data_IF_047306162539
#
_entry.id   IF_047306162539
#
_cell.length_a   1.000
_cell.length_b   1.000
_cell.length_c   1.000
_cell.angle_alpha   90.00
_cell.angle_beta   90.00
_cell.angle_gamma   90.00
#
_symmetry.space_group_name_H-M   'P 1'
#
loop_
_entity.id
_entity.type
_entity.pdbx_description
1 polymer ?
#
# COMPACT_ATOMS: atom_id res chain seq x y z
N UNK A 1 -5.55 17.83 -12.11
CA UNK A 1 -4.91 19.29 -11.44
C UNK A 1 -3.83 19.20 -11.00
N UNK A 2 -2.78 19.70 -10.83
CA UNK A 2 -0.99 19.29 -10.27
C UNK A 2 -1.44 19.55 -9.12
N UNK A 3 -1.93 20.59 -8.75
CA UNK A 3 -1.91 21.29 -7.39
C UNK A 3 -3.02 20.61 -6.19
N UNK A 4 -4.64 19.89 -7.22
CA UNK A 4 -5.12 18.89 -6.43
C UNK A 4 -4.29 17.42 -5.81
N UNK A 5 -3.88 17.09 -7.15
CA UNK A 5 -2.27 16.01 -7.21
C UNK A 5 -1.31 16.06 -5.99
N UNK A 6 -0.92 17.20 -6.08
CA UNK A 6 0.05 17.42 -5.09
C UNK A 6 -0.29 16.89 -3.53
N UNK A 7 -1.88 17.11 -3.15
CA UNK A 7 -2.23 17.13 -1.89
C UNK A 7 -2.63 15.72 -1.61
N UNK A 8 -2.19 14.79 -2.73
CA UNK A 8 -2.27 13.57 -2.79
C UNK A 8 -0.55 12.64 -2.48
N UNK A 9 0.29 13.27 -1.58
CA UNK A 9 1.63 13.40 -1.78
C UNK A 9 2.07 14.06 -0.62
N UNK A 10 2.99 13.76 -0.14
CA UNK A 10 4.09 14.03 1.17
C UNK A 10 4.95 15.31 1.11
N UNK A 11 4.82 15.89 -0.17
CA UNK A 11 5.67 17.03 -0.41
C UNK A 11 4.83 18.43 0.34
N UNK A 12 3.53 18.82 0.72
CA UNK A 12 3.30 19.93 1.59
C UNK A 12 4.38 19.56 3.38
N UNK A 13 4.73 18.41 2.95
CA UNK A 13 5.71 18.47 4.98
C UNK A 13 6.82 18.65 4.89
N UNK A 14 7.33 18.81 3.39
CA UNK A 14 8.49 18.86 2.76
C UNK A 14 9.40 20.37 2.33
N UNK A 15 8.24 20.40 1.76
CA UNK A 15 8.93 21.67 0.69
C UNK A 15 7.48 23.00 1.17
N UNK A 16 7.99 24.49 0.88
CA UNK A 16 7.25 25.28 0.94
C UNK A 16 6.61 25.31 0.26
N UNK A 17 5.29 26.04 0.38
CA UNK A 17 3.88 26.15 -0.74
C UNK A 17 4.58 27.00 -1.72
N UNK A 18 5.41 28.19 -2.05
CA UNK A 18 6.14 28.94 -2.86
C UNK A 18 6.62 27.87 -3.58
N UNK A 19 6.94 26.89 -3.97
CA UNK A 19 8.26 25.36 -4.11
C UNK A 19 7.16 24.94 -4.68
N UNK A 20 6.05 24.23 -4.23
CA UNK A 20 5.01 23.66 -4.73
C UNK A 20 4.00 23.96 -5.74
N UNK A 21 4.39 25.51 -5.50
CA UNK A 21 3.35 26.34 -6.80
C UNK A 21 4.11 26.39 -7.90
N UNK A 22 5.37 26.84 -7.95
CA UNK A 22 6.31 26.87 -8.92
C UNK A 22 6.60 25.52 -9.60
N UNK A 23 6.01 24.39 -9.02
CA UNK A 23 6.25 22.90 -9.86
C UNK A 23 4.87 22.95 -10.49
N UNK A 24 3.90 22.97 -10.02
CA UNK A 24 2.31 22.80 -10.39
C UNK A 24 2.62 23.90 -11.86
N UNK A 25 3.05 25.15 -11.47
CA UNK A 25 2.89 26.00 -13.03
C UNK A 25 4.21 25.50 -13.97
N UNK A 26 5.30 25.30 -13.78
CA UNK A 26 6.36 24.23 -14.95
C UNK A 26 5.92 23.06 -14.92
N UNK A 27 4.95 22.11 -14.57
CA UNK A 27 4.27 21.22 -15.53
C UNK A 27 3.11 21.71 -16.20
N UNK A 28 2.13 22.58 -15.76
CA UNK A 28 0.91 23.23 -16.47
C UNK A 28 1.66 24.06 -18.15
N UNK A 29 2.94 24.57 -17.62
CA UNK A 29 2.95 25.06 -18.97
C UNK A 29 3.88 24.15 -19.97
N UNK A 30 4.84 23.20 -19.34
CA UNK A 30 5.22 21.71 -20.18
C UNK A 30 3.80 21.32 -21.16
N UNK A 31 3.29 20.72 -20.42
CA UNK A 31 1.71 20.63 -21.17
C UNK A 31 0.98 21.41 -21.51
N UNK A 32 1.20 22.51 -21.12
CA UNK A 32 0.45 23.95 -22.60
C UNK A 32 1.37 24.19 -23.21
N UNK A 33 2.73 23.63 -23.17
CA UNK A 33 4.08 24.11 -24.50
C UNK A 33 4.16 25.44 -24.03
N UNK A 34 3.84 25.95 -23.09
CA UNK A 34 4.59 27.70 -22.95
C UNK A 34 5.74 27.25 -22.72
N UNK A 35 6.79 28.04 -23.02
CA UNK A 35 7.98 28.34 -23.13
C UNK A 35 8.43 29.01 -21.48
N UNK A 36 8.78 29.08 -20.69
CA UNK A 36 8.86 29.89 -19.14
C UNK A 36 10.31 30.46 -19.28
N UNK A 37 10.55 31.45 -19.30
CA UNK A 37 12.04 32.45 -19.16
C UNK A 37 12.92 31.73 -18.35
N UNK A 38 14.27 31.35 -19.00
CA UNK A 38 15.22 30.49 -18.71
C UNK A 38 16.75 31.43 -17.76
N UNK A 39 16.81 32.43 -18.01
CA UNK A 39 17.90 33.39 -17.71
C UNK A 39 17.22 34.66 -17.48
N UNK A 40 16.85 35.09 -16.19
CA UNK A 40 17.65 34.56 -15.62
C UNK A 40 15.95 33.03 -15.08
N UNK A 41 16.24 32.12 -14.74
CA UNK A 41 15.52 31.27 -14.41
C UNK A 41 14.14 31.77 -13.56
N UNK A 42 12.63 31.53 -14.22
CA UNK A 42 11.51 32.32 -13.91
C UNK A 42 11.29 32.74 -11.94
N UNK A 43 11.78 31.22 -11.83
CA UNK A 43 11.07 30.44 -10.50
C UNK A 43 12.15 31.29 -9.39
N UNK A 44 13.04 31.73 -9.81
CA UNK A 44 14.00 32.47 -8.32
C UNK A 44 13.50 33.61 -8.11
N UNK A 45 12.28 34.41 -7.96
CA UNK A 45 11.72 35.19 -7.56
C UNK A 45 10.54 34.69 -6.64
N UNK A 46 10.40 33.34 -6.73
CA UNK A 46 9.75 32.63 -5.39
C UNK A 46 10.67 32.07 -4.54
N UNK A 47 12.09 31.94 -4.19
CA UNK A 47 12.83 31.83 -3.71
C UNK A 47 13.14 29.78 -4.01
N UNK A 48 12.64 29.41 -5.20
CA UNK A 48 12.31 28.10 -5.56
C UNK A 48 13.64 27.67 -5.90
N UNK A 49 14.38 26.40 -5.55
CA UNK A 49 15.36 25.48 -6.48
C UNK A 49 14.48 24.50 -7.40
N UNK A 50 15.86 24.56 -8.77
CA UNK A 50 15.30 23.75 -9.50
C UNK A 50 15.15 22.31 -9.34
N UNK A 51 16.11 21.85 -7.94
CA UNK A 51 15.66 20.38 -7.86
C UNK A 51 14.94 20.05 -6.66
N UNK A 52 14.16 21.01 -5.93
CA UNK A 52 13.14 20.38 -5.44
C UNK A 52 11.97 20.83 -6.22
N UNK A 53 11.87 21.59 -7.09
CA UNK A 53 10.92 22.04 -8.54
C UNK A 53 10.81 20.34 -8.84
N UNK A 54 11.90 19.97 -9.61
CA UNK A 54 11.85 19.30 -10.17
C UNK A 54 11.66 17.43 -9.47
N UNK A 55 12.04 17.33 -8.26
CA UNK A 55 11.09 16.61 -7.52
C UNK A 55 10.14 16.62 -7.35
N UNK A 56 9.23 17.30 -7.06
CA UNK A 56 7.60 17.77 -6.39
C UNK A 56 7.15 17.41 -8.05
N UNK A 57 7.79 17.62 -9.17
CA UNK A 57 7.29 17.43 -10.33
C UNK A 57 6.92 15.89 -10.48
N UNK A 58 8.16 14.99 -10.39
CA UNK A 58 8.17 13.74 -10.75
C UNK A 58 7.37 13.06 -9.39
N UNK A 59 7.05 13.66 -8.14
CA UNK A 59 5.97 13.00 -6.75
C UNK A 59 5.04 13.03 -7.74
N UNK A 60 4.44 14.20 -8.45
CA UNK A 60 3.16 14.55 -8.71
C UNK A 60 2.74 13.83 -10.25
N UNK A 61 3.75 13.81 -11.13
CA UNK A 61 3.37 12.68 -12.45
C UNK A 61 3.47 10.98 -12.24
N UNK A 62 4.14 10.40 -10.60
CA UNK A 62 4.20 8.97 -10.47
C UNK A 62 2.28 8.95 -10.01
N UNK A 63 2.05 9.82 -9.83
CA UNK A 63 0.04 9.46 -9.35
C UNK A 63 -0.59 9.29 -10.60
N UNK A 64 -0.01 9.69 -12.19
CA UNK A 64 -0.16 9.28 -13.30
C UNK A 64 -0.10 7.87 -13.91
N UNK A 65 0.99 7.12 -13.41
CA UNK A 65 1.70 6.21 -13.55
C UNK A 65 0.88 5.01 -13.03
N UNK A 66 -0.42 5.19 -12.44
CA UNK A 66 -0.81 4.20 -11.38
C UNK A 66 -1.93 4.14 -12.93
N UNK A 67 -1.91 2.98 -13.21
CA UNK A 67 -3.26 2.66 -13.92
C UNK A 67 -4.67 2.52 -12.68
N UNK A 68 -5.78 2.63 -12.99
CA UNK A 68 -7.00 2.25 -12.13
C UNK A 68 -7.25 0.75 -12.22
N UNK A 69 -7.85 0.02 -11.51
CA UNK A 69 -7.38 -1.12 -11.73
C UNK A 69 -9.32 -1.31 -11.94
N UNK A 70 -9.79 -2.22 -12.73
CA UNK A 70 -11.14 -1.88 -13.08
C UNK A 70 -12.11 -2.50 -12.16
N UNK A 71 -13.33 -1.60 -11.63
CA UNK A 71 -14.10 -2.43 -10.71
C UNK A 71 -14.40 -4.04 -10.80
N UNK A 72 -14.78 -3.63 -12.05
CA UNK A 72 -14.81 -5.33 -12.35
C UNK A 72 -13.91 -6.81 -12.06
N UNK A 73 -13.01 -6.11 -12.39
CA UNK A 73 -12.24 -7.29 -12.27
C UNK A 73 -11.74 -7.11 -10.14
N UNK A 74 -12.00 -6.23 -9.77
CA UNK A 74 -11.77 -6.08 -8.68
C UNK A 74 -12.54 -6.99 -7.84
N UNK A 75 -13.57 -6.91 -8.07
CA UNK A 75 -15.38 -7.32 -8.03
C UNK A 75 -14.87 -8.98 -8.06
N UNK A 76 -14.84 -9.24 -9.61
CA UNK A 76 -14.47 -10.43 -9.88
C UNK A 76 -12.88 -11.78 -8.46
N UNK A 77 -12.42 -10.80 -8.41
CA UNK A 77 -10.99 -10.99 -7.67
C UNK A 77 -11.87 -11.47 -6.10
N UNK A 78 -12.37 -10.46 -5.84
CA UNK A 78 -13.24 -10.59 -4.65
C UNK A 78 -14.23 -11.66 -4.65
N UNK A 79 -14.95 -12.07 -5.47
CA UNK A 79 -15.94 -12.94 -5.66
C UNK A 79 -15.28 -14.36 -5.49
N UNK A 80 -14.04 -14.23 -6.39
CA UNK A 80 -13.52 -15.68 -6.39
C UNK A 80 -13.06 -15.97 -4.59
N UNK A 81 -12.33 -15.29 -4.50
CA UNK A 81 -11.56 -15.31 -3.63
C UNK A 81 -12.29 -15.86 -1.50
N UNK A 82 -13.74 -14.82 -2.14
CA UNK A 82 -14.87 -15.54 -1.21
C UNK A 82 -15.21 -16.89 -1.08
N UNK A 83 -15.23 -17.37 -2.57
CA UNK A 83 -15.56 -18.73 -2.55
C UNK A 83 -15.04 -19.87 -2.45
N UNK A 84 -13.60 -19.40 -2.46
CA UNK A 84 -12.52 -20.38 -2.09
C UNK A 84 -12.48 -20.61 -0.93
N UNK A 85 -12.87 -19.53 0.19
CA UNK A 85 -13.08 -19.39 1.23
C UNK A 85 -13.91 -20.13 1.75
N UNK A 86 -15.41 -19.91 1.42
CA UNK A 86 -16.38 -20.83 1.56
C UNK A 86 -16.16 -22.73 1.21
N UNK A 87 -15.21 -22.64 0.16
CA UNK A 87 -15.17 -24.08 -0.18
C UNK A 87 -14.39 -25.09 0.75
N UNK A 88 -13.20 -23.90 1.67
CA UNK A 88 -12.15 -24.53 2.51
C UNK A 88 -12.87 -24.76 3.79
N UNK A 89 -13.79 -23.66 4.43
CA UNK A 89 -14.73 -23.84 5.40
C UNK A 89 -15.91 -25.19 5.29
N UNK A 90 -16.60 -25.51 4.17
CA UNK A 90 -16.69 -26.19 4.14
C UNK A 90 -16.34 -27.84 3.80
N UNK A 91 -15.17 -28.24 3.34
CA UNK A 91 -13.85 -28.87 3.37
C UNK A 91 -13.78 -29.31 4.90
N UNK A 92 -13.29 -28.38 5.69
CA UNK A 92 -13.11 -28.61 7.10
C UNK A 92 -14.66 -29.36 7.73
N UNK A 93 -15.60 -29.03 7.57
CA UNK A 93 -16.35 -29.24 7.80
C UNK A 93 -16.71 -30.90 7.72
N UNK A 94 -16.64 -31.02 6.12
CA UNK A 94 -16.70 -32.64 5.60
C UNK A 94 -16.09 -33.70 6.39
N UNK A 95 -14.94 -33.08 6.62
CA UNK A 95 -14.10 -33.81 7.40
C UNK A 95 -13.88 -34.10 8.49
N UNK A 96 -14.51 -33.60 9.26
CA UNK A 96 -15.13 -34.04 10.82
C UNK A 96 -16.77 -34.86 10.77
N UNK A 97 -16.58 -35.73 9.78
CA UNK A 97 -17.75 -36.59 9.40
C UNK A 97 -17.52 -38.08 8.95
N UNK A 98 -16.02 -38.35 8.80
CA UNK A 98 -16.27 -40.25 9.26
C UNK A 98 -16.73 -40.26 10.77
N UNK A 99 -17.65 -41.45 10.39
CA UNK A 99 -18.02 -42.18 11.98
C UNK A 99 -16.89 -42.54 12.90
N UNK A 100 -16.25 -42.64 13.82
CA UNK A 100 -15.52 -42.87 15.02
C UNK A 100 -15.71 -44.02 15.32
N UNK A 101 -15.16 -45.32 14.46
CA UNK A 101 -15.63 -46.64 15.06
C UNK A 101 -15.11 -46.73 16.55
N UNK A 102 -15.87 -47.00 17.09
CA UNK A 102 -15.50 -47.54 19.05
C UNK A 102 -14.68 -48.96 18.79
N UNK A 103 -13.11 -48.91 18.50
CA UNK A 103 -12.42 -49.63 18.76
C UNK A 103 -11.70 -50.20 20.38
N UNK A 104 -12.33 -49.90 21.10
CA UNK A 104 -12.32 -50.30 22.65
C UNK A 104 -11.28 -50.82 23.11
N UNK A 105 -9.97 -50.28 23.49
CA UNK A 105 -8.45 -50.40 24.29
C UNK A 105 -8.65 -49.43 25.51
N UNK A 106 -8.91 -50.07 26.57
CA UNK A 106 -8.08 -49.32 27.69
C UNK A 106 -7.28 -49.75 28.17
N UNK A 107 -6.55 -49.14 29.52
CA UNK A 107 -5.95 -47.68 29.72
C UNK A 107 -4.45 -47.24 29.80
N UNK A 108 -3.59 -46.45 30.19
CA UNK A 108 -2.73 -46.14 30.98
C UNK A 108 -2.36 -44.46 30.68
N UNK A 109 -3.36 -44.15 32.14
CA UNK A 109 -2.59 -42.62 33.15
C UNK A 109 -2.03 -41.44 31.67
N UNK A 110 -2.86 -40.44 31.95
CA UNK A 110 -2.82 -39.04 32.77
C UNK A 110 -1.66 -38.07 32.59
N UNK A 111 -1.72 -36.94 32.40
CA UNK A 111 -2.97 -35.93 32.68
C UNK A 111 -2.40 -34.39 31.58
N UNK A 112 -3.54 -34.08 30.87
CA UNK A 112 -4.31 -32.81 31.05
C UNK A 112 -3.24 -31.26 29.91
N UNK A 113 -3.70 -30.92 29.33
CA UNK A 113 -3.74 -29.34 28.13
C UNK A 113 -4.28 -28.33 29.23
N UNK A 114 -4.04 -27.09 28.79
CA UNK A 114 -4.70 -26.04 28.62
C UNK A 114 -4.28 -24.86 27.77
N UNK A 115 -5.35 -25.03 26.82
CA UNK A 115 -5.40 -24.27 25.50
C UNK A 115 -5.22 -22.73 25.30
N UNK A 116 -4.84 -22.34 24.04
CA UNK A 116 -5.22 -21.55 23.31
C UNK A 116 -4.46 -20.65 22.63
N UNK A 117 -4.39 -20.56 21.92
CA UNK A 117 -4.08 -19.65 20.58
C UNK A 117 -4.19 -17.56 21.13
N UNK A 118 -3.45 -17.89 21.61
CA UNK A 118 -2.87 -15.82 21.12
C UNK A 118 -1.36 -15.82 21.08
N UNK A 119 -0.43 -15.81 19.66
CA UNK A 119 0.84 -15.67 19.83
C UNK A 119 1.29 -15.29 18.44
N UNK A 120 0.47 -15.58 17.47
CA UNK A 120 0.92 -15.47 16.11
C UNK A 120 1.24 -13.61 15.67
N UNK A 121 0.84 -12.71 16.22
CA UNK A 121 0.96 -11.22 16.38
C UNK A 121 2.03 -10.49 17.23
N UNK A 122 3.11 -11.40 17.68
CA UNK A 122 4.11 -10.78 18.33
C UNK A 122 5.88 -11.08 17.19
N UNK A 123 5.32 -12.35 16.31
CA UNK A 123 6.73 -12.18 15.64
C UNK A 123 7.20 -11.78 14.25
N UNK A 124 6.26 -10.69 13.72
CA UNK A 124 6.67 -9.96 12.57
C UNK A 124 7.59 -8.85 13.19
N UNK A 125 7.61 -8.61 14.58
CA UNK A 125 7.96 -7.28 14.60
C UNK A 125 9.94 -7.21 15.13
N UNK A 126 10.06 -8.26 15.58
CA UNK A 126 11.82 -8.46 15.60
C UNK A 126 12.28 -8.90 14.35
N UNK A 127 12.30 -8.57 13.32
CA UNK A 127 13.10 -9.35 11.81
C UNK A 127 13.54 -7.85 11.17
N UNK A 128 13.08 -6.82 11.70
CA UNK A 128 13.68 -5.51 10.70
C UNK A 128 15.09 -4.89 11.37
N UNK A 129 15.91 -5.08 13.12
CA UNK A 129 16.44 -4.41 13.20
C UNK A 129 18.29 -5.14 13.32
N UNK A 130 18.24 -6.14 12.35
CA UNK A 130 19.77 -6.93 12.26
C UNK A 130 19.46 -6.78 11.07
N UNK A 131 19.73 -5.63 10.13
CA UNK A 131 20.53 -5.40 9.28
C UNK A 131 20.89 -4.07 8.85
N UNK A 132 21.67 -3.47 9.94
CA UNK A 132 22.91 -2.69 10.02
C UNK A 132 23.46 -2.92 11.31
N UNK A 133 24.63 -3.88 10.23
CA UNK A 133 25.71 -4.08 11.00
C UNK A 133 26.63 -4.23 9.99
#
# INVERSE_FOLDING_TARGET
>A
NYMNDSLRTDIFLRFTPETIACACIDLAARTLQIALPKNPPWYIIFGAKYDEIHFIMIAILRLYNHRPKSLDDLEKIVNTLREKREDERKKLRTDTSQPVELGNDSPSQQQIAQNSIVSSVVDTTMVVVQQQQ
#
